data_IF_292440229815
#
_entry.id   IF_292440229815
#
_cell.length_a   1.000
_cell.length_b   1.000
_cell.length_c   1.000
_cell.angle_alpha   90.00
_cell.angle_beta   90.00
_cell.angle_gamma   90.00
#
_symmetry.space_group_name_H-M   'P 1'
#
loop_
_entity.id
_entity.type
_entity.pdbx_description
1 polymer ?
#
# COMPACT_ATOMS: atom_id res chain seq x y z
N UNK A 1 -1.10 5.15 11.91
CA UNK A 1 -1.53 4.05 11.76
C UNK A 1 -0.54 2.93 12.12
N UNK A 2 -0.66 1.92 12.96
CA UNK A 2 0.15 0.82 13.08
C UNK A 2 -0.64 -0.58 12.38
N UNK A 3 0.00 -1.90 12.70
CA UNK A 3 0.04 -2.96 12.07
C UNK A 3 -1.34 -3.54 12.17
N UNK A 4 -1.97 -3.29 13.36
CA UNK A 4 -2.63 -4.07 13.75
C UNK A 4 -4.24 -3.58 13.62
N UNK A 5 -4.21 -2.17 13.53
CA UNK A 5 -5.22 -0.86 13.51
C UNK A 5 -5.52 -1.45 11.78
N UNK A 6 -4.56 -1.43 11.27
CA UNK A 6 -4.18 -2.19 9.22
C UNK A 6 -5.15 -2.87 9.24
N UNK A 7 -5.07 -4.23 10.09
CA UNK A 7 -5.17 -5.37 9.73
C UNK A 7 -6.73 -5.11 9.89
N UNK A 8 -7.59 -4.75 11.01
CA UNK A 8 -8.67 -4.83 11.45
C UNK A 8 -9.74 -3.88 10.73
N UNK A 9 -9.14 -2.68 10.08
CA UNK A 9 -9.57 -2.11 9.05
C UNK A 9 -9.77 -3.04 7.52
N UNK A 10 -8.57 -3.65 7.10
CA UNK A 10 -8.83 -4.62 6.18
C UNK A 10 -9.84 -5.50 6.35
N UNK A 11 -9.78 -5.83 7.42
CA UNK A 11 -11.20 -7.46 7.67
C UNK A 11 -12.26 -6.82 7.66
N UNK A 12 -12.61 -5.27 8.28
CA UNK A 12 -14.29 -4.69 8.24
C UNK A 12 -14.02 -4.58 6.80
N UNK A 13 -13.53 -3.62 5.75
CA UNK A 13 -13.65 -3.07 4.71
C UNK A 13 -13.89 -4.14 3.65
N UNK A 14 -12.92 -5.45 3.64
CA UNK A 14 -13.22 -6.24 2.85
C UNK A 14 -14.48 -7.36 3.46
N UNK A 15 -14.81 -7.58 4.68
CA UNK A 15 -16.08 -8.27 5.03
C UNK A 15 -15.71 -9.60 5.13
N UNK A 16 -14.77 -10.05 5.65
CA UNK A 16 -13.82 -11.28 5.76
C UNK A 16 -13.90 -11.55 7.57
N UNK A 17 -14.58 -10.82 8.02
CA UNK A 17 -14.22 -11.75 9.38
C UNK A 17 -15.06 -12.69 9.88
N UNK A 18 -15.38 -13.04 8.81
CA UNK A 18 -15.97 -14.31 9.48
C UNK A 18 -15.27 -15.89 8.77
N UNK A 19 -14.45 -15.48 7.85
CA UNK A 19 -13.38 -16.30 7.46
C UNK A 19 -12.86 -16.73 8.81
N UNK A 20 -11.90 -18.06 8.44
CA UNK A 20 -11.14 -18.48 9.10
C UNK A 20 -9.67 -17.96 9.43
N UNK A 21 -8.80 -17.73 10.32
CA UNK A 21 -7.86 -17.18 10.92
C UNK A 21 -6.93 -17.09 9.84
N UNK A 22 -6.84 -18.08 9.44
CA UNK A 22 -5.36 -18.13 8.34
C UNK A 22 -6.05 -17.89 7.08
N UNK A 23 -7.27 -17.82 6.78
CA UNK A 23 -7.63 -17.16 5.86
C UNK A 23 -8.15 -15.58 5.21
N UNK A 24 -7.97 -15.20 6.52
CA UNK A 24 -8.13 -13.57 6.40
C UNK A 24 -6.21 -13.39 6.69
N UNK A 25 -5.45 -13.88 7.19
CA UNK A 25 -4.27 -13.64 7.21
C UNK A 25 -3.68 -14.00 5.68
N UNK A 26 -3.86 -14.81 4.66
CA UNK A 26 -3.84 -15.00 3.65
C UNK A 26 -4.12 -13.62 2.54
N UNK A 27 -5.48 -13.40 3.34
CA UNK A 27 -5.91 -11.82 2.23
C UNK A 27 -5.40 -10.80 2.51
N UNK A 28 -5.29 -10.58 4.08
CA UNK A 28 -4.25 -9.35 4.30
C UNK A 28 -3.02 -9.37 4.05
N UNK A 29 -2.17 -9.84 4.49
CA UNK A 29 -0.93 -10.39 3.52
C UNK A 29 -1.13 -9.78 2.12
N UNK A 30 -1.58 -10.52 1.50
CA UNK A 30 -1.45 -10.01 -0.24
C UNK A 30 -2.17 -8.70 -0.52
N UNK A 31 -3.29 -8.27 0.26
CA UNK A 31 -3.25 -6.64 -0.13
C UNK A 31 -2.46 -5.85 0.43
N UNK A 32 -1.78 -6.47 1.80
CA UNK A 32 -1.10 -5.28 1.97
C UNK A 32 0.31 -5.33 1.55
N UNK A 33 0.70 -6.59 0.73
CA UNK A 33 1.79 -6.49 -0.43
C UNK A 33 1.40 -5.22 -1.54
N UNK A 34 0.01 -5.27 -1.77
CA UNK A 34 -0.69 -4.57 -3.29
C UNK A 34 -0.49 -3.01 -3.00
N UNK A 35 -1.17 -3.13 -1.46
CA UNK A 35 -1.37 -1.22 -1.72
C UNK A 35 -0.18 -0.90 -1.05
N UNK A 36 1.18 -1.49 -0.52
CA UNK A 36 2.79 -1.35 -0.66
C UNK A 36 3.35 -0.73 -2.01
N UNK A 37 3.25 -1.70 -2.75
CA UNK A 37 3.53 -1.53 -4.23
C UNK A 37 2.66 -0.22 -4.91
N UNK A 38 1.53 -0.19 -4.48
CA UNK A 38 0.73 0.90 -5.41
C UNK A 38 1.33 2.20 -4.32
N UNK A 39 1.40 2.70 -3.09
CA UNK A 39 2.24 3.42 -2.83
C UNK A 39 3.27 4.07 -2.54
N UNK A 40 4.13 2.82 -3.06
CA UNK A 40 5.71 3.26 -3.95
C UNK A 40 5.62 3.66 -5.01
N UNK A 41 4.71 3.35 -5.80
CA UNK A 41 4.23 3.91 -7.37
C UNK A 41 3.66 5.54 -7.25
N UNK A 42 2.74 5.32 -6.50
CA UNK A 42 2.58 7.01 -6.01
C UNK A 42 3.43 7.92 -5.60
N UNK A 43 4.29 7.32 -4.69
CA UNK A 43 5.37 7.97 -4.10
C UNK A 43 6.29 8.58 -5.25
N UNK A 44 6.74 7.12 -6.08
CA UNK A 44 7.70 8.02 -7.33
C UNK A 44 6.97 8.50 -8.15
N UNK A 45 6.07 8.81 -8.74
CA UNK A 45 5.13 9.82 -9.29
C UNK A 45 5.28 11.37 -8.81
N UNK A 46 5.26 11.04 -7.56
CA UNK A 46 5.07 12.42 -7.32
C UNK A 46 7.05 12.83 -6.53
N UNK A 47 7.63 12.40 -6.47
CA UNK A 47 8.93 12.72 -6.75
C UNK A 47 9.70 13.70 -8.07
N UNK A 48 10.28 14.26 -7.84
CA UNK A 48 10.84 15.02 -8.66
C UNK A 48 12.04 14.00 -9.40
N UNK A 49 12.30 14.39 -10.87
CA UNK A 49 14.25 13.61 -10.85
C UNK A 49 14.74 13.32 -10.55
N UNK A 50 15.39 14.24 -9.92
CA UNK A 50 16.43 14.49 -8.78
C UNK A 50 16.20 13.62 -7.62
N UNK A 51 14.90 13.98 -7.00
CA UNK A 51 14.14 13.11 -6.15
C UNK A 51 13.77 11.78 -6.05
N UNK A 52 13.97 11.00 -6.86
CA UNK A 52 13.73 9.90 -7.40
C UNK A 52 14.95 9.18 -7.61
N UNK A 53 16.24 9.61 -8.12
CA UNK A 53 17.90 9.36 -8.10
C UNK A 53 18.38 9.11 -6.50
N UNK A 54 17.77 10.52 -5.80
CA UNK A 54 18.48 9.88 -4.32
C UNK A 54 17.39 8.77 -3.45
N UNK A 55 16.34 9.40 -4.09
CA UNK A 55 15.39 7.51 -3.46
C UNK A 55 15.97 6.48 -3.64
N UNK A 56 16.68 6.11 -4.67
CA UNK A 56 17.33 4.89 -5.93
C UNK A 56 18.28 4.84 -4.83
N UNK A 57 19.30 5.76 -4.30
CA UNK A 57 20.65 5.74 -3.63
C UNK A 57 20.17 5.47 -2.45
N UNK A 58 19.24 5.99 -1.82
CA UNK A 58 19.38 5.58 -0.35
C UNK A 58 18.38 4.21 -0.44
N UNK A 59 17.80 3.85 -1.04
CA UNK A 59 16.76 2.36 -0.86
C UNK A 59 18.13 1.28 -1.13
N UNK A 60 19.23 1.41 -1.93
CA UNK A 60 20.22 0.61 -2.27
C UNK A 60 21.18 0.51 -0.84
N UNK A 61 21.26 1.50 -0.37
CA UNK A 61 21.72 1.63 1.27
C UNK A 61 21.07 0.71 2.38
N UNK A 62 19.07 1.20 2.27
CA UNK A 62 18.61 0.21 3.00
C UNK A 62 18.51 0.86 4.45
N UNK A 63 19.18 1.86 4.40
CA UNK A 63 18.82 2.72 5.67
C UNK A 63 17.12 3.13 5.94
N UNK A 64 16.15 2.32 6.84
CA UNK A 64 15.11 2.82 6.93
C UNK A 64 14.90 4.11 7.52
N UNK A 65 15.39 4.21 8.47
CA UNK A 65 15.45 5.67 9.06
C UNK A 65 15.33 6.69 8.21
N UNK A 66 16.27 7.09 6.91
CA UNK A 66 17.13 7.98 6.08
C UNK A 66 16.03 7.95 5.16
N UNK A 67 15.51 6.85 4.92
CA UNK A 67 14.23 6.55 3.91
C UNK A 67 13.09 7.10 4.29
N UNK A 68 12.74 6.93 5.32
CA UNK A 68 11.81 7.24 6.00
C UNK A 68 11.82 9.11 6.12
N UNK A 69 12.92 9.20 6.57
CA UNK A 69 13.36 11.00 6.67
C UNK A 69 13.12 11.90 5.19
N UNK A 70 13.64 10.89 4.02
CA UNK A 70 13.50 11.51 2.85
C UNK A 70 12.14 11.58 2.09
N UNK A 71 11.34 10.73 2.23
CA UNK A 71 10.00 10.46 2.52
C UNK A 71 9.33 11.45 3.00
N UNK A 72 9.01 11.64 4.13
CA UNK A 72 8.25 12.77 5.24
C UNK A 72 8.66 13.94 4.33
N UNK A 73 10.25 14.39 4.11
CA UNK A 73 10.36 15.79 3.24
C UNK A 73 10.10 15.86 1.84
N UNK A 74 10.00 14.66 1.19
CA UNK A 74 9.43 14.85 -0.25
C UNK A 74 8.07 14.57 -0.68
N UNK A 75 7.72 14.44 0.03
CA UNK A 75 5.94 13.81 -0.19
C UNK A 75 5.11 14.53 1.10
N UNK A 76 4.65 15.59 0.93
CA UNK A 76 3.58 16.32 1.70
C UNK A 76 2.43 15.31 1.54
N UNK A 77 1.47 15.50 2.97
CA UNK A 77 0.77 14.70 2.87
C UNK A 77 0.73 13.31 2.49
N UNK A 78 1.70 12.80 3.32
CA UNK A 78 1.63 11.30 3.34
C UNK A 78 0.82 9.76 3.85
N UNK A 79 0.54 10.82 4.87
CA UNK A 79 -1.02 9.91 5.38
C UNK A 79 -1.60 10.13 4.56
N UNK A 80 -2.65 11.33 4.12
CA UNK A 80 -3.18 11.04 2.79
C UNK A 80 -3.29 10.40 1.95
N UNK A 81 -2.26 10.42 1.28
CA UNK A 81 -1.58 9.75 0.12
C UNK A 81 -1.46 8.01 0.44
N UNK A 82 -1.51 7.41 1.96
CA UNK A 82 -1.61 5.97 1.99
C UNK A 82 -3.19 5.47 1.95
N UNK A 83 -4.06 6.76 3.14
CA UNK A 83 -5.53 6.35 3.18
C UNK A 83 -6.18 6.62 1.84
N UNK A 84 -5.65 7.53 0.70
CA UNK A 84 -6.23 7.66 -0.75
C UNK A 84 -6.01 5.64 -1.32
N UNK A 85 -4.70 5.76 -1.29
CA UNK A 85 -4.30 3.98 -2.00
C UNK A 85 -4.94 3.05 -0.89
N UNK A 86 -4.90 2.78 -0.14
CA UNK A 86 -5.61 2.27 0.49
C UNK A 86 -6.94 2.06 0.16
N UNK A 87 -7.43 2.63 -0.01
CA UNK A 87 -9.25 2.63 -0.36
C UNK A 87 -9.30 2.61 -1.72
N UNK A 88 -8.30 3.05 -2.84
CA UNK A 88 -8.05 2.82 -4.01
C UNK A 88 -7.82 1.48 -4.78
N UNK A 89 -6.99 0.83 -4.04
CA UNK A 89 -6.59 -0.82 -3.88
C UNK A 89 -7.73 -1.58 -3.15
N UNK A 90 -8.57 -1.14 -2.16
CA UNK A 90 -9.66 -1.86 -1.80
C UNK A 90 -10.77 -1.79 -2.73
N UNK A 91 -11.09 -0.76 -3.55
CA UNK A 91 -12.28 -0.51 -4.55
C UNK A 91 -11.84 -1.33 -5.75
N UNK A 92 -10.21 -1.39 -6.32
CA UNK A 92 -9.66 -2.09 -7.57
C UNK A 92 -9.85 -3.72 -6.91
N UNK A 93 -9.13 -4.24 -5.77
CA UNK A 93 -9.65 -5.13 -5.14
C UNK A 93 -10.88 -5.80 -5.35
N UNK A 94 -12.01 -5.19 -4.86
CA UNK A 94 -13.61 -5.43 -4.86
C UNK A 94 -13.91 -5.11 -6.51
N UNK A 95 -13.33 -4.58 -7.31
CA UNK A 95 -13.93 -4.58 -8.46
C UNK A 95 -13.63 -5.13 -9.44
N UNK A 96 -11.88 -5.72 -9.14
CA UNK A 96 -11.20 -6.73 -9.74
C UNK A 96 -11.80 -8.27 -9.61
N UNK A 97 -12.62 -8.21 -8.36
CA UNK A 97 -12.54 -9.90 -8.06
C UNK A 97 -14.12 -9.94 -9.64
N UNK A 98 -14.51 -8.86 -10.41
CA UNK A 98 -15.22 -8.89 -12.09
C UNK A 98 -14.47 -8.51 -13.09
N UNK A 99 -13.08 -8.81 -12.76
CA UNK A 99 -12.27 -9.05 -13.92
C UNK A 99 -11.42 -10.14 -14.70
N UNK A 100 -12.30 -10.98 -14.19
CA UNK A 100 -11.72 -12.84 -13.82
C UNK A 100 -12.50 -13.21 -14.81
N UNK A 101 -13.77 -12.24 -15.23
CA UNK A 101 -15.05 -13.63 -15.48
C UNK A 101 -15.47 -13.14 -17.10
N UNK A 102 -14.24 -12.03 -17.80
CA UNK A 102 -14.57 -12.17 -19.34
C UNK A 102 -13.25 -12.10 -20.18
N UNK A 103 -12.96 -13.14 -20.29
CA UNK A 103 -12.20 -13.95 -21.51
C UNK A 103 -12.77 -15.24 -22.02
N UNK A 104 -13.88 -15.30 -22.13
CA UNK A 104 -14.50 -16.93 -22.63
C UNK A 104 -14.51 -16.62 -24.09
#
# INVERSE_FOLDING_TARGET
>A
MNDQELRTNLIAELGIGDLPPEAQDEIVSKLGEIILKSVTVTIFEKLSPEARQEFEVLTTTGDPERIRAFLEQSVPDMETLMADELKRTLIAFREGDQLVGDNA
#
